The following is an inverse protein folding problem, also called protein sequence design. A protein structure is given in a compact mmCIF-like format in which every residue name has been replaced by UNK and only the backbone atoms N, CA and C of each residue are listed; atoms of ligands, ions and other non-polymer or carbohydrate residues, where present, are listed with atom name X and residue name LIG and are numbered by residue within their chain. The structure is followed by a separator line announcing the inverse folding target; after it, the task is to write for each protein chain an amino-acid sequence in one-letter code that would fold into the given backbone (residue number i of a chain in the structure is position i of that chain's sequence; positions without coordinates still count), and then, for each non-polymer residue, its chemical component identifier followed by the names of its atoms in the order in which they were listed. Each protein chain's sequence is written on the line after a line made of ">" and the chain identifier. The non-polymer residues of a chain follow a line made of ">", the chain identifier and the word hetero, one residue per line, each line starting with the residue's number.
data_IF_865557456552
#
_entry.id   IF_865557456552
#
_cell.length_a   1.000
_cell.length_b   1.000
_cell.length_c   1.000
_cell.angle_alpha   90.00
_cell.angle_beta   90.00
_cell.angle_gamma   90.00
#
_symmetry.space_group_name_H-M   'P 1'
#
loop_
_entity.id
_entity.type
_entity.pdbx_description
1 polymer ?
#
# COMPACT_ATOMS: atom_id res chain seq x y z
N UNK A 1 38.42 23.06 41.34
CA UNK A 1 37.46 23.93 40.27
C UNK A 1 37.82 23.37 38.76
N UNK A 2 36.90 23.25 38.05
CA UNK A 2 36.85 22.70 36.37
C UNK A 2 35.98 21.32 35.86
N UNK A 3 35.04 20.96 35.93
CA UNK A 3 33.77 20.01 35.49
C UNK A 3 34.18 20.24 34.28
N UNK A 4 34.65 19.00 33.53
CA UNK A 4 34.47 19.01 32.34
C UNK A 4 32.99 18.32 31.82
N UNK A 5 32.24 18.74 31.46
CA UNK A 5 30.92 18.11 30.70
C UNK A 5 30.88 18.27 29.33
N UNK A 6 30.86 16.91 29.07
CA UNK A 6 31.44 16.67 27.60
C UNK A 6 29.94 16.72 27.07
N UNK A 7 29.48 17.79 26.28
CA UNK A 7 28.30 18.05 25.66
C UNK A 7 28.40 17.03 24.88
N UNK A 8 27.44 15.58 25.01
CA UNK A 8 27.14 14.43 24.41
C UNK A 8 26.85 14.82 22.88
N UNK A 9 26.82 15.86 21.98
CA UNK A 9 26.47 16.22 20.48
C UNK A 9 25.90 14.92 20.12
N UNK A 10 24.42 14.33 20.44
CA UNK A 10 24.06 13.01 19.50
C UNK A 10 23.70 13.47 18.05
N UNK A 11 24.35 13.46 17.29
CA UNK A 11 24.38 13.33 16.27
C UNK A 11 23.24 12.25 15.56
N UNK A 12 21.93 13.07 15.40
CA UNK A 12 20.64 12.37 15.26
C UNK A 12 20.45 12.60 13.53
N UNK A 13 20.86 11.19 12.93
CA UNK A 13 21.04 10.72 12.13
C UNK A 13 19.10 10.67 11.61
N UNK A 14 19.25 11.78 10.66
CA UNK A 14 17.57 12.46 10.27
C UNK A 14 17.61 11.91 9.08
N UNK A 15 18.11 10.66 7.97
CA UNK A 15 18.32 10.77 6.97
C UNK A 15 17.24 9.64 6.47
N UNK A 16 16.20 8.76 7.20
CA UNK A 16 15.87 7.78 7.03
C UNK A 16 14.53 7.56 7.07
N UNK A 17 13.86 7.85 8.75
CA UNK A 17 12.71 7.81 9.64
C UNK A 17 11.63 7.85 8.40
N UNK A 18 11.64 8.69 7.11
CA UNK A 18 9.98 8.93 6.57
C UNK A 18 9.89 7.65 5.71
N UNK A 19 10.27 6.71 4.92
CA UNK A 19 9.48 6.02 4.37
C UNK A 19 8.66 4.93 5.30
N UNK A 20 10.21 4.49 6.58
CA UNK A 20 9.86 2.98 7.63
C UNK A 20 8.60 3.63 8.50
N UNK A 21 8.60 5.08 8.95
CA UNK A 21 7.47 5.37 9.51
C UNK A 21 6.04 5.40 8.70
N UNK A 22 6.04 5.76 7.59
CA UNK A 22 5.12 5.35 6.91
C UNK A 22 4.68 4.54 6.45
N UNK A 23 5.66 2.80 6.41
CA UNK A 23 5.01 1.80 6.32
C UNK A 23 4.86 1.56 7.84
N UNK A 24 5.42 1.59 8.83
CA UNK A 24 5.03 1.25 9.80
C UNK A 24 3.56 1.92 10.53
N UNK A 25 2.83 2.75 9.98
CA UNK A 25 1.73 3.96 9.97
C UNK A 25 0.90 3.08 9.17
N UNK A 26 1.06 2.59 8.18
CA UNK A 26 0.39 2.02 6.79
C UNK A 26 -0.25 0.43 7.58
N UNK A 27 0.99 -0.34 8.35
CA UNK A 27 1.09 -1.71 8.69
C UNK A 27 -0.38 -1.59 9.73
N UNK A 28 -0.25 -0.29 10.67
CA UNK A 28 -0.54 -0.03 11.75
C UNK A 28 -2.21 0.09 11.88
N UNK A 29 -2.43 0.65 10.88
CA UNK A 29 -3.94 0.89 10.19
C UNK A 29 -5.17 -0.17 9.68
N UNK A 30 -5.97 -0.62 10.75
CA UNK A 30 -6.70 -1.53 10.34
C UNK A 30 -7.85 -1.38 9.31
N UNK A 31 -7.93 0.15 9.28
CA UNK A 31 -9.24 0.54 8.68
C UNK A 31 -8.91 0.78 6.90
N UNK A 32 -7.73 1.58 6.60
CA UNK A 32 -7.13 1.82 5.45
C UNK A 32 -7.85 1.00 4.65
N UNK A 33 -7.33 -0.13 4.72
CA UNK A 33 -7.71 -1.34 3.40
C UNK A 33 -9.10 -1.68 3.43
N UNK A 34 -9.85 -1.70 4.28
CA UNK A 34 -11.33 -1.89 4.40
C UNK A 34 -11.82 -0.90 3.41
N UNK A 35 -11.48 0.71 4.12
CA UNK A 35 -12.05 1.84 3.19
C UNK A 35 -11.75 1.67 1.68
N UNK A 36 -10.18 1.20 1.78
CA UNK A 36 -9.92 1.02 0.51
C UNK A 36 -10.54 0.35 -0.62
N UNK A 37 -10.64 -0.83 0.00
CA UNK A 37 -11.90 -1.96 -0.94
C UNK A 37 -13.27 -1.40 -1.22
N UNK A 38 -13.70 -0.46 -0.10
CA UNK A 38 -15.27 -0.22 -0.71
C UNK A 38 -15.00 0.92 -1.72
N UNK A 39 -13.71 1.40 -1.87
CA UNK A 39 -13.58 2.45 -3.19
C UNK A 39 -14.15 1.59 -4.43
N UNK A 40 -13.49 0.41 -4.37
CA UNK A 40 -13.62 -0.58 -5.78
C UNK A 40 -14.84 -0.90 -6.19
N UNK A 41 -15.98 -0.13 -5.20
CA UNK A 41 -17.75 -0.60 -5.17
C UNK A 41 -17.94 0.93 -5.97
N UNK A 42 -17.29 2.31 -6.12
CA UNK A 42 -17.53 3.45 -6.34
C UNK A 42 -18.12 3.72 -7.84
N UNK A 43 -19.12 4.61 -8.13
CA UNK A 43 -20.08 4.50 -9.42
C UNK A 43 -18.69 4.96 -10.56
N UNK A 44 -17.96 6.25 -10.04
CA UNK A 44 -16.47 6.77 -10.73
C UNK A 44 -15.64 6.07 -11.13
N UNK A 45 -15.57 5.04 -12.27
CA UNK A 45 -14.36 4.61 -13.25
C UNK A 45 -13.19 5.14 -12.66
N UNK A 46 -12.70 6.44 -12.28
CA UNK A 46 -11.61 7.03 -11.65
C UNK A 46 -10.87 6.55 -10.84
N UNK A 47 -12.29 6.90 -9.58
CA UNK A 47 -12.20 6.29 -7.88
C UNK A 47 -12.01 4.85 -7.92
N UNK A 48 -12.22 3.95 -8.67
CA UNK A 48 -12.33 2.49 -8.51
C UNK A 48 -10.84 1.87 -9.23
N UNK A 49 -10.50 2.84 -10.33
CA UNK A 49 -9.09 2.79 -10.84
C UNK A 49 -8.03 3.41 -10.04
N UNK A 50 -7.56 4.58 -8.92
CA UNK A 50 -6.94 4.66 -8.00
C UNK A 50 -6.97 3.93 -6.81
N UNK A 51 -8.17 3.56 -6.79
CA UNK A 51 -8.07 2.36 -5.02
C UNK A 51 -7.23 1.14 -5.89
N UNK A 52 -7.81 0.71 -7.09
CA UNK A 52 -6.86 -0.50 -7.48
C UNK A 52 -5.52 -0.41 -7.51
N UNK A 53 -4.65 1.01 -8.10
CA UNK A 53 -3.40 1.31 -8.11
C UNK A 53 -2.94 1.28 -6.63
N UNK A 54 -3.32 2.07 -5.85
CA UNK A 54 -3.33 1.94 -4.28
C UNK A 54 -3.17 1.17 -4.02
N UNK A 55 -4.23 0.07 -3.83
CA UNK A 55 -3.95 -0.87 -2.91
C UNK A 55 -2.83 -2.06 -3.64
N UNK A 56 -2.62 -1.87 -5.12
CA UNK A 56 -1.70 -2.55 -5.44
C UNK A 56 -0.24 -2.50 -5.03
N UNK A 57 0.32 -0.89 -4.59
CA UNK A 57 1.21 -0.58 -4.51
C UNK A 57 1.04 -1.18 -2.72
N UNK A 58 0.57 -0.99 -1.76
CA UNK A 58 0.26 -1.14 -0.77
C UNK A 58 0.55 -2.86 -0.97
N UNK A 59 0.31 -3.65 -1.30
CA UNK A 59 0.64 -4.76 -1.71
C UNK A 59 2.48 -5.47 -2.16
N UNK A 60 3.05 -4.45 -2.93
CA UNK A 60 3.91 -4.21 -2.97
C UNK A 60 5.18 -3.64 -2.11
N UNK A 61 4.88 -3.11 -1.13
CA UNK A 61 5.05 -2.24 -0.09
C UNK A 61 5.96 -2.80 1.43
N UNK A 62 5.02 -4.05 1.76
CA UNK A 62 5.24 -5.25 2.51
C UNK A 62 4.63 -6.02 2.46
N UNK A 63 4.96 -7.68 3.06
CA UNK A 63 4.21 -8.60 3.35
C UNK A 63 2.69 -8.33 4.31
N UNK A 64 3.42 -7.61 5.61
CA UNK A 64 1.82 -7.42 6.35
C UNK A 64 0.86 -6.82 5.44
N UNK A 65 0.80 -5.90 4.60
CA UNK A 65 0.11 -5.25 3.80
C UNK A 65 -0.78 -5.88 2.96
N UNK A 66 0.18 -6.47 1.93
CA UNK A 66 -0.17 -7.70 1.02
C UNK A 66 -1.24 -8.67 1.79
N UNK A 67 -1.04 -8.97 2.83
CA UNK A 67 -1.96 -10.07 3.48
C UNK A 67 -3.28 -9.29 3.93
N UNK A 68 -3.31 -8.45 4.22
CA UNK A 68 -4.41 -7.36 5.14
C UNK A 68 -5.08 -7.05 3.38
N UNK A 69 -4.47 -6.99 2.68
CA UNK A 69 -5.40 -6.78 1.09
C UNK A 69 -5.90 -8.11 0.58
N UNK A 70 -5.35 -9.28 0.48
CA UNK A 70 -5.50 -10.41 0.07
C UNK A 70 -7.02 -11.10 0.96
N UNK A 71 -7.01 -10.86 2.13
CA UNK A 71 -7.57 -11.34 3.15
C UNK A 71 -9.10 -10.75 2.81
N UNK A 72 -9.53 -9.37 1.92
CA UNK A 72 -10.91 -9.33 2.24
C UNK A 72 -10.99 -9.88 0.62
N UNK A 73 -10.90 -10.56 0.43
CA UNK A 73 -11.86 -10.76 -0.95
C UNK A 73 -11.41 -10.13 -1.90
N UNK A 74 -10.44 -9.24 -2.55
CA UNK A 74 -10.09 -8.15 -3.37
C UNK A 74 -10.12 -8.88 -4.35
N UNK A 75 -9.11 -9.89 -4.64
CA UNK A 75 -8.82 -10.38 -5.61
C UNK A 75 -10.08 -11.25 -7.01
N UNK A 76 -11.29 -11.38 -6.03
CA UNK A 76 -12.34 -11.58 -7.08
C UNK A 76 -12.87 -10.82 -7.75
N UNK A 77 -12.94 -9.33 -6.37
CA UNK A 77 -13.48 -8.19 -7.20
C UNK A 77 -12.84 -7.65 -8.62
N UNK A 78 -11.02 -7.79 -8.03
CA UNK A 78 -10.53 -7.45 -9.70
C UNK A 78 -10.67 -8.82 -10.66
N UNK A 79 -10.82 -9.45 -10.50
CA UNK A 79 -11.40 -10.12 -11.86
C UNK A 79 -12.66 -10.19 -11.96
N UNK A 80 -13.56 -10.06 -11.20
CA UNK A 80 -14.79 -9.39 -11.87
C UNK A 80 -14.57 -8.33 -12.82
N UNK A 81 -13.72 -7.33 -12.36
CA UNK A 81 -13.69 -6.12 -13.10
C UNK A 81 -13.07 -6.26 -14.84
N UNK A 82 -11.73 -7.37 -14.66
CA UNK A 82 -11.13 -8.18 -16.16
C UNK A 82 -12.52 -8.79 -16.64
N UNK A 83 -13.00 -9.62 -16.36
CA UNK A 83 -14.03 -10.25 -16.91
C UNK A 83 -15.05 -9.53 -17.61
N UNK A 84 -15.96 -8.07 -16.47
CA UNK A 84 -16.93 -7.11 -17.22
C UNK A 84 -16.50 -6.34 -18.63
N UNK A 85 -14.97 -6.61 -18.56
CA UNK A 85 -14.33 -5.77 -19.83
C UNK A 85 -14.51 -3.99 -19.59
N UNK A 86 -14.10 -3.73 -18.62
CA UNK A 86 -14.44 -2.10 -18.62
C UNK A 86 -13.16 -1.32 -19.30
N UNK A 87 -13.14 0.24 -19.20
CA UNK A 87 -11.76 0.86 -19.93
C UNK A 87 -10.72 0.27 -19.99
N UNK A 88 -9.66 0.64 -20.55
CA UNK A 88 -8.35 0.14 -20.97
C UNK A 88 -7.84 0.71 -19.63
N UNK A 89 -7.83 1.76 -19.14
CA UNK A 89 -7.08 2.28 -17.64
C UNK A 89 -7.79 1.47 -16.66
N UNK A 90 -8.58 0.87 -16.34
CA UNK A 90 -9.62 0.28 -15.32
C UNK A 90 -8.59 -0.96 -15.37
N UNK A 91 -9.03 -1.75 -16.80
CA UNK A 91 -8.46 -3.20 -17.27
C UNK A 91 -6.46 -3.27 -16.30
N UNK A 92 -5.67 -2.45 -16.84
CA UNK A 92 -4.76 -2.04 -16.76
C UNK A 92 -4.22 -1.87 -14.80
N UNK A 93 -5.00 -0.93 -14.50
CA UNK A 93 -5.06 -1.09 -13.16
C UNK A 93 -5.26 -2.33 -12.22
N UNK A 94 -6.06 -2.78 -13.04
CA UNK A 94 -6.83 -4.27 -12.28
C UNK A 94 -5.59 -5.40 -12.91
N UNK A 95 -5.17 -5.01 -13.49
CA UNK A 95 -3.82 -5.95 -14.00
C UNK A 95 -2.27 -5.75 -13.10
N UNK A 96 -2.20 -4.34 -13.02
CA UNK A 96 -0.98 -4.18 -12.21
C UNK A 96 -1.38 -4.52 -10.81
N UNK A 97 -2.64 -4.43 -10.14
CA UNK A 97 -3.09 -4.88 -9.22
C UNK A 97 -2.43 -6.49 -8.56
N UNK A 98 -2.93 -7.23 -9.69
CA UNK A 98 -2.97 -8.46 -9.58
C UNK A 98 -1.49 -8.84 -9.71
N UNK A 99 -0.60 -8.49 -10.67
CA UNK A 99 0.80 -8.54 -10.52
C UNK A 99 1.58 -8.53 -9.35
N UNK A 100 1.18 -6.77 -8.68
CA UNK A 100 1.76 -6.76 -7.74
C UNK A 100 1.50 -7.95 -6.73
N UNK A 101 0.44 -8.64 -6.30
CA UNK A 101 -0.09 -9.58 -5.55
C UNK A 101 0.87 -10.67 -5.35
N UNK A 102 1.24 -10.89 -6.69
CA UNK A 102 2.33 -12.07 -7.00
C UNK A 102 3.55 -11.90 -7.32
N UNK A 103 4.26 -10.87 -7.69
CA UNK A 103 5.26 -10.19 -7.73
C UNK A 103 6.04 -9.67 -6.68
N UNK A 104 6.77 -11.40 -6.12
CA UNK A 104 7.52 -10.79 -5.18
C UNK A 104 9.00 -10.88 -5.03
N UNK A 105 8.63 -9.20 -5.02
CA UNK A 105 10.28 -8.68 -4.59
C UNK A 105 10.53 -8.84 -3.11
N UNK A 106 10.82 -9.79 -2.65
CA UNK A 106 11.60 -10.44 -1.80
C UNK A 106 12.18 -11.68 -2.18
N UNK A 107 13.45 -11.61 -2.78
CA UNK A 107 14.77 -12.31 -2.56
C UNK A 107 15.64 -11.45 -3.36
#
# INVERSE_FOLDING_TARGET
>A
KLAATGDKHTVGSHEVDGAEKVLQALEACDTLTGDMVGLLEDLAPSVRQSAMIALGRCCGLSQPLRGKVLDRGVVHQIVSVLRSGGSAALMRAALFFLYSTTNNSAD
#
